data_IF_418876110691
#
_entry.id   IF_418876110691
#
_cell.length_a   1.000
_cell.length_b   1.000
_cell.length_c   1.000
_cell.angle_alpha   90.00
_cell.angle_beta   90.00
_cell.angle_gamma   90.00
#
_symmetry.space_group_name_H-M   'P 1'
#
loop_
_entity.id
_entity.type
_entity.pdbx_description
1 polymer ?
#
# COMPACT_ATOMS: atom_id res chain seq x y z
N UNK A 1 -13.22 -8.08 8.98
CA UNK A 1 -11.94 -8.97 9.53
C UNK A 1 -11.28 -8.17 10.86
N UNK A 2 -11.11 -8.92 11.92
CA UNK A 2 -11.12 -8.24 13.15
C UNK A 2 -10.07 -7.05 14.17
N UNK A 3 -9.57 -6.40 12.99
CA UNK A 3 -8.51 -5.13 12.83
C UNK A 3 -7.13 -5.79 13.02
N UNK A 4 -6.87 -7.11 13.35
CA UNK A 4 -5.92 -7.60 12.92
C UNK A 4 -5.04 -7.26 12.44
N UNK A 5 -4.22 -6.59 11.93
CA UNK A 5 -2.98 -6.71 11.04
C UNK A 5 -2.52 -8.04 10.71
N UNK A 6 -3.06 -8.56 9.36
CA UNK A 6 -2.47 -9.88 8.83
C UNK A 6 -1.27 -9.68 8.10
N UNK A 7 -0.14 -10.30 8.57
CA UNK A 7 0.84 -9.86 8.25
C UNK A 7 1.06 -10.55 6.96
N UNK A 8 1.58 -10.07 5.57
CA UNK A 8 1.85 -10.58 4.27
C UNK A 8 2.41 -11.07 4.40
N UNK A 9 2.82 -12.18 3.43
CA UNK A 9 4.13 -13.15 2.89
C UNK A 9 4.60 -12.47 2.11
N UNK A 10 6.04 -12.64 2.06
CA UNK A 10 7.36 -12.24 1.62
C UNK A 10 6.76 -11.91 -0.03
N UNK A 11 6.28 -12.79 -0.62
CA UNK A 11 6.05 -12.65 -2.16
C UNK A 11 5.03 -11.32 -2.56
N UNK A 12 4.05 -11.48 -1.52
CA UNK A 12 3.26 -10.22 -1.59
C UNK A 12 3.55 -9.16 -1.46
N UNK A 13 4.41 -8.88 -0.49
CA UNK A 13 5.71 -8.25 0.08
C UNK A 13 6.21 -6.93 -0.21
N UNK A 14 7.50 -8.41 -1.76
CA UNK A 14 7.88 -7.54 -2.40
C UNK A 14 7.26 -6.83 -3.66
N UNK A 15 6.05 -7.37 -4.21
CA UNK A 15 4.85 -6.59 -4.91
C UNK A 15 4.99 -5.58 -5.00
N UNK A 16 4.16 -5.45 -3.73
CA UNK A 16 3.96 -4.31 -2.93
C UNK A 16 4.74 -3.16 -2.97
N UNK A 17 6.23 -3.35 -2.50
CA UNK A 17 6.96 -2.89 -2.51
C UNK A 17 7.55 -1.97 -3.21
N UNK A 18 7.72 -2.95 -4.47
CA UNK A 18 7.44 -2.61 -5.73
C UNK A 18 6.58 -1.61 -6.68
N UNK A 19 5.46 -1.89 -6.63
CA UNK A 19 4.13 -0.85 -6.78
C UNK A 19 4.35 0.39 -6.04
N UNK A 20 4.49 0.39 -4.49
CA UNK A 20 4.50 1.83 -4.09
C UNK A 20 5.60 2.60 -4.50
N UNK A 21 6.59 1.98 -4.69
CA UNK A 21 8.01 2.63 -5.23
C UNK A 21 7.85 3.67 -6.53
N UNK A 22 6.93 2.66 -6.91
CA UNK A 22 6.76 3.03 -8.82
C UNK A 22 5.98 4.37 -8.69
N UNK A 23 5.01 4.07 -7.43
CA UNK A 23 3.38 5.16 -7.51
C UNK A 23 4.22 6.40 -7.32
N UNK A 24 5.27 6.56 -6.09
CA UNK A 24 5.65 7.41 -5.60
C UNK A 24 6.58 7.83 -6.33
N UNK A 25 7.57 7.69 -6.96
CA UNK A 25 8.52 8.30 -7.88
C UNK A 25 7.95 9.16 -9.05
N UNK A 26 6.26 8.59 -9.43
CA UNK A 26 5.72 8.95 -10.19
C UNK A 26 4.93 10.63 -10.03
N UNK A 27 4.45 10.50 -8.12
CA UNK A 27 4.04 11.72 -7.39
C UNK A 27 5.06 12.75 -8.08
N UNK A 28 4.41 14.34 -8.75
CA UNK A 28 5.27 15.42 -8.82
C UNK A 28 5.79 16.38 -7.87
N UNK A 29 6.31 16.45 -7.79
CA UNK A 29 6.37 17.77 -6.15
C UNK A 29 6.37 17.20 -5.05
N UNK A 30 6.37 15.76 -4.86
CA UNK A 30 6.82 15.42 -3.82
C UNK A 30 8.02 14.66 -3.09
N UNK A 31 8.48 15.00 -2.35
CA UNK A 31 10.21 14.63 -1.90
C UNK A 31 10.30 13.12 -1.67
N UNK A 32 11.14 12.66 -2.29
CA UNK A 32 11.60 11.22 -2.47
C UNK A 32 11.70 10.04 -1.14
N UNK A 33 12.31 11.48 -0.12
CA UNK A 33 13.03 10.64 1.20
C UNK A 33 11.32 10.47 2.24
N UNK A 34 10.42 9.85 1.37
CA UNK A 34 9.57 9.58 2.16
C UNK A 34 9.72 8.48 3.42
N UNK A 35 9.19 9.21 4.74
CA UNK A 35 9.19 8.07 6.47
C UNK A 35 8.82 6.94 6.17
N UNK A 36 7.14 7.22 5.71
CA UNK A 36 6.52 6.14 5.60
C UNK A 36 4.74 6.21 4.80
N UNK A 37 4.78 5.20 4.04
CA UNK A 37 3.45 5.41 3.31
C UNK A 37 2.62 4.03 3.61
N UNK A 38 1.13 4.57 3.38
CA UNK A 38 0.37 3.90 4.04
C UNK A 38 -0.91 3.88 2.94
N UNK A 39 -1.54 2.21 2.74
CA UNK A 39 -2.28 2.14 2.06
C UNK A 39 -3.39 1.46 2.34
N UNK A 40 -4.82 2.30 2.22
CA UNK A 40 -5.54 1.83 2.63
C UNK A 40 -7.17 1.08 1.69
N UNK A 41 -7.67 0.32 1.67
CA UNK A 41 -8.32 0.06 0.82
C UNK A 41 -9.35 -0.65 1.73
N UNK A 42 -10.75 0.48 0.96
CA UNK A 42 -11.60 0.35 1.59
C UNK A 42 -12.38 -0.77 0.83
N UNK A 43 -13.21 -1.99 1.01
CA UNK A 43 -14.15 -2.67 -0.12
C UNK A 43 -15.47 -1.98 0.19
N UNK A 44 -16.18 -1.68 -0.64
CA UNK A 44 -17.67 -1.35 -1.12
C UNK A 44 -18.34 -2.74 -0.36
N UNK A 45 -19.05 -2.85 0.09
CA UNK A 45 -19.93 -4.11 0.76
C UNK A 45 -20.97 -3.93 -0.28
N UNK A 46 -21.41 -3.12 -0.66
CA UNK A 46 -22.73 -2.93 -1.53
C UNK A 46 -23.08 -3.71 -2.82
N UNK A 47 -21.93 -4.61 -3.01
CA UNK A 47 -22.24 -5.96 -3.85
C UNK A 47 -22.92 -7.14 -3.47
N UNK A 48 -23.92 -7.15 -2.64
CA UNK A 48 -25.35 -8.58 -2.24
C UNK A 48 -26.20 -8.45 -2.77
#
# INVERSE_FOLDING_TARGET
>A
MDGKAIPMNSFTQEIMEKVVSGVAESLRGVDPQWKRMVVEVERDDRAR
#
